data_IF_389515590671
#
_entry.id   IF_389515590671
#
_cell.length_a   1.000
_cell.length_b   1.000
_cell.length_c   1.000
_cell.angle_alpha   90.00
_cell.angle_beta   90.00
_cell.angle_gamma   90.00
#
_symmetry.space_group_name_H-M   'P 1'
#
loop_
_entity.id
_entity.type
_entity.pdbx_description
1 polymer ?
#
# COMPACT_ATOMS: atom_id res chain seq x y z
N UNK A 1 10.03 4.71 -16.01
CA UNK A 1 10.31 4.22 -15.59
C UNK A 1 10.22 2.74 -16.89
N UNK A 2 10.93 2.82 -17.88
CA UNK A 2 10.38 1.84 -18.86
C UNK A 2 11.30 0.21 -18.67
N UNK A 3 11.22 -0.36 -17.71
CA UNK A 3 12.54 -1.33 -16.91
C UNK A 3 11.07 -2.68 -17.58
N UNK A 4 11.50 -3.17 -18.25
CA UNK A 4 10.37 -4.54 -18.90
C UNK A 4 10.34 -5.84 -17.94
N UNK A 5 10.05 -5.76 -16.78
CA UNK A 5 10.39 -7.13 -15.70
C UNK A 5 10.04 -8.57 -16.52
N UNK A 6 11.48 -9.59 -16.08
CA UNK A 6 11.47 -10.70 -16.82
C UNK A 6 10.14 -11.32 -15.74
N UNK A 7 9.77 -12.38 -16.47
CA UNK A 7 8.70 -12.99 -16.34
C UNK A 7 9.26 -13.92 -14.34
N UNK A 8 10.19 -14.24 -13.98
CA UNK A 8 10.58 -14.51 -12.65
C UNK A 8 10.24 -13.05 -11.65
N UNK A 9 10.73 -12.08 -12.22
CA UNK A 9 10.75 -10.33 -11.46
C UNK A 9 9.19 -10.32 -11.19
N UNK A 10 8.59 -10.40 -12.59
CA UNK A 10 7.23 -10.08 -12.58
C UNK A 10 6.64 -11.23 -10.96
N UNK A 11 6.83 -12.49 -10.86
CA UNK A 11 6.26 -13.19 -9.93
C UNK A 11 6.75 -12.28 -8.51
N UNK A 12 8.05 -12.65 -8.80
CA UNK A 12 8.53 -11.60 -7.20
C UNK A 12 7.89 -10.49 -7.11
N UNK A 13 7.94 -9.14 -7.96
CA UNK A 13 7.08 -7.97 -7.80
C UNK A 13 5.59 -8.55 -7.19
N UNK A 14 4.82 -9.22 -7.76
CA UNK A 14 3.50 -9.74 -7.58
C UNK A 14 3.43 -9.86 -5.63
N UNK A 15 4.31 -10.94 -5.53
CA UNK A 15 4.31 -11.09 -3.93
C UNK A 15 4.53 -10.22 -3.07
N UNK A 16 5.69 -9.41 -3.49
CA UNK A 16 6.21 -8.19 -2.20
C UNK A 16 5.02 -7.21 -2.50
N UNK A 17 4.67 -6.93 -3.07
CA UNK A 17 3.00 -6.17 -3.66
C UNK A 17 2.16 -6.69 -2.49
N UNK A 18 1.75 -8.02 -2.56
CA UNK A 18 0.92 -8.22 -1.80
C UNK A 18 0.97 -8.56 -0.63
N UNK A 19 2.36 -8.21 0.20
CA UNK A 19 2.81 -8.46 1.25
C UNK A 19 2.49 -6.78 1.70
N UNK A 20 2.82 -5.61 0.66
CA UNK A 20 2.80 -4.41 1.09
C UNK A 20 1.48 -3.94 0.97
N UNK A 21 0.31 -4.59 0.11
CA UNK A 21 -1.18 -4.25 0.62
C UNK A 21 -1.45 -5.13 1.83
N UNK A 22 -1.37 -6.06 2.20
CA UNK A 22 -1.56 -6.73 3.69
C UNK A 22 -1.43 -5.67 4.86
N UNK A 23 -0.45 -5.29 4.81
CA UNK A 23 0.57 -4.26 5.44
C UNK A 23 -0.59 -3.09 6.01
N UNK A 24 -1.09 -2.06 4.42
CA UNK A 24 -1.60 -1.38 4.32
C UNK A 24 -3.37 -1.41 4.37
N UNK A 25 -3.72 -2.67 4.57
CA UNK A 25 -5.17 -3.34 5.13
C UNK A 25 -5.01 -2.92 6.51
N UNK A 26 -4.23 -3.65 6.97
CA UNK A 26 -3.70 -3.79 8.64
C UNK A 26 -4.15 -2.13 8.93
N UNK A 27 -3.40 -1.22 8.52
CA UNK A 27 -3.18 0.36 8.73
C UNK A 27 -4.45 0.69 8.84
N UNK A 28 -5.63 0.18 7.72
CA UNK A 28 -6.43 0.58 7.66
C UNK A 28 -7.69 0.58 8.62
N UNK A 29 -7.54 -0.72 8.71
CA UNK A 29 -8.38 -1.27 9.98
C UNK A 29 -8.28 -1.02 11.40
N UNK A 30 -6.67 -0.81 11.59
CA UNK A 30 -6.32 -0.45 12.75
C UNK A 30 -6.65 1.07 13.02
N UNK A 31 -6.78 1.93 11.88
CA UNK A 31 -6.91 3.48 11.92
C UNK A 31 -8.85 3.68 12.04
N UNK A 32 -9.62 2.40 11.26
CA UNK A 32 -11.02 2.49 11.77
C UNK A 32 -11.31 1.72 13.32
N UNK A 33 -10.46 1.06 13.65
CA UNK A 33 -10.30 0.71 14.87
C UNK A 33 -10.54 1.26 15.87
N UNK A 34 -9.35 2.63 16.06
CA UNK A 34 -9.43 3.79 16.71
C UNK A 34 -10.23 4.14 16.59
N UNK A 35 -11.03 4.63 15.50
CA UNK A 35 -12.56 5.57 15.71
C UNK A 35 -13.53 4.87 16.53
N UNK A 36 -13.46 3.33 16.15
CA UNK A 36 -14.70 2.72 17.28
C UNK A 36 -13.97 2.81 18.76
N UNK A 37 -13.55 2.76 18.51
CA UNK A 37 -12.17 2.62 20.05
C UNK A 37 -12.94 3.98 21.00
N UNK A 38 -12.55 5.31 20.19
CA UNK A 38 -13.26 6.36 20.54
C UNK A 38 -14.42 6.59 20.80
N UNK A 39 -15.68 6.19 20.18
CA UNK A 39 -16.68 5.86 20.60
C UNK A 39 -17.31 5.17 21.61
N UNK A 40 -16.55 4.11 21.89
CA UNK A 40 -16.88 3.39 22.91
C UNK A 40 -16.57 3.90 24.46
N UNK A 41 -15.23 4.49 24.80
CA UNK A 41 -15.01 5.01 25.57
C UNK A 41 -15.14 6.65 25.72
N UNK A 42 -16.00 7.24 25.33
CA UNK A 42 -16.07 8.45 24.82
C UNK A 42 -17.34 9.54 24.99
N UNK A 43 -18.30 9.91 25.63
CA UNK A 43 -19.54 10.67 25.38
C UNK A 43 -19.15 11.31 24.10
N UNK A 44 -19.74 10.92 22.69
CA UNK A 44 -20.02 11.71 21.10
C UNK A 44 -20.96 11.35 20.98
N UNK A 45 -21.01 12.12 19.93
CA UNK A 45 -22.49 12.40 18.75
C UNK A 45 -22.19 11.13 17.85
N UNK A 46 -22.94 10.36 17.98
CA UNK A 46 -23.00 8.92 17.50
C UNK A 46 -23.12 9.42 15.63
N UNK A 47 -23.56 10.24 15.29
CA UNK A 47 -24.26 10.84 13.93
C UNK A 47 -22.30 11.24 13.53
N UNK A 48 -21.96 11.66 14.37
CA UNK A 48 -20.40 12.96 13.58
C UNK A 48 -19.42 11.04 13.69
N UNK A 49 -19.83 10.61 14.66
CA UNK A 49 -18.94 9.39 14.67
C UNK A 49 -18.94 8.47 13.49
N UNK A 50 -20.45 8.03 12.93
CA UNK A 50 -20.51 7.10 12.30
C UNK A 50 -20.57 8.07 10.56
N UNK A 51 -19.95 9.40 10.33
CA UNK A 51 -20.11 9.63 9.31
C UNK A 51 -18.88 9.76 9.09
N UNK A 52 -17.70 10.35 10.22
CA UNK A 52 -16.19 9.79 10.39
C UNK A 52 -15.42 8.79 9.79
N UNK A 53 -16.31 8.06 10.32
CA UNK A 53 -15.85 6.19 9.98
C UNK A 53 -15.94 5.97 8.46
N UNK A 54 -17.66 6.31 7.90
CA UNK A 54 -17.79 5.93 6.56
C UNK A 54 -16.67 7.03 6.07
N UNK A 55 -16.54 8.12 6.21
CA UNK A 55 -15.96 9.50 4.88
C UNK A 55 -14.10 8.30 5.50
N UNK A 56 -13.56 7.91 6.19
CA UNK A 56 -12.68 7.13 6.57
C UNK A 56 -12.12 6.11 5.87
N UNK A 57 -13.65 5.08 5.75
CA UNK A 57 -13.40 3.84 4.96
C UNK A 57 -13.67 4.37 3.44
N UNK A 58 -14.38 5.06 3.11
CA UNK A 58 -14.29 5.44 1.76
C UNK A 58 -12.83 6.45 1.36
N UNK A 59 -12.56 6.93 1.91
CA UNK A 59 -11.05 7.86 1.39
C UNK A 59 -9.91 6.78 1.27
N UNK A 60 -9.86 5.62 2.48
CA UNK A 60 -9.47 4.60 2.49
C UNK A 60 -8.92 3.31 0.62
N UNK A 61 -10.55 3.12 0.80
CA UNK A 61 -11.29 2.31 -0.52
C UNK A 61 -10.73 3.21 -1.81
N UNK A 62 -10.66 4.29 -1.49
CA UNK A 62 -10.28 5.56 -3.00
C UNK A 62 -8.97 4.90 -3.26
N UNK A 63 -8.05 5.54 -2.00
CA UNK A 63 -6.09 5.05 -2.16
C UNK A 63 -5.85 4.11 -2.72
N UNK A 64 -6.57 2.54 -2.15
CA UNK A 64 -6.71 1.34 -2.41
C UNK A 64 -6.78 1.21 -3.89
N UNK A 65 -8.13 1.71 -4.36
CA UNK A 65 -8.28 1.51 -5.39
C UNK A 65 -7.52 2.05 -6.49
N UNK A 66 -6.65 3.45 -6.36
CA UNK A 66 -5.74 4.58 -6.54
C UNK A 66 -4.93 3.48 -7.18
N UNK A 67 -4.15 2.65 -6.38
CA UNK A 67 -2.80 2.44 -6.35
C UNK A 67 -2.81 1.14 -6.78
N UNK A 68 -3.59 0.32 -6.77
CA UNK A 68 -4.14 -1.40 -7.21
C UNK A 68 -4.74 -2.38 -8.38
N UNK A 69 -6.44 -0.94 -8.41
CA UNK A 69 -6.98 -1.51 -9.76
C UNK A 69 -5.85 -1.10 -10.45
N UNK A 70 -6.66 -1.88 -11.75
CA UNK A 70 -6.06 -2.42 -13.02
C UNK A 70 -4.51 -2.36 -12.81
N UNK A 71 -4.20 -2.67 -12.06
CA UNK A 71 -2.70 -3.52 -11.37
C UNK A 71 -2.42 -4.70 -12.84
N UNK A 72 -1.52 -4.30 -13.52
CA UNK A 72 -0.43 -5.45 -14.40
C UNK A 72 0.71 -4.93 -14.81
N UNK A 73 1.36 -5.92 -15.17
CA UNK A 73 3.28 -6.22 -15.43
C UNK A 73 4.08 -5.03 -15.48
N UNK A 74 2.77 -4.05 -16.58
CA UNK A 74 3.54 -2.91 -16.39
C UNK A 74 3.46 -1.49 -15.49
N UNK A 75 2.94 -2.11 -14.52
CA UNK A 75 2.67 -0.96 -12.92
C UNK A 75 3.28 -1.51 -11.97
N UNK A 76 3.70 -2.67 -12.17
CA UNK A 76 4.68 -3.25 -10.55
C UNK A 76 5.38 -2.17 -10.37
N UNK A 77 6.15 -1.83 -10.74
CA UNK A 77 7.63 -0.89 -10.54
C UNK A 77 7.07 0.30 -9.89
N UNK A 78 5.75 1.05 -10.58
CA UNK A 78 5.32 2.07 -9.98
C UNK A 78 5.29 1.96 -8.61
N UNK A 79 4.21 0.79 -8.58
CA UNK A 79 3.28 0.14 -6.83
C UNK A 79 4.67 0.03 -6.02
N UNK A 80 5.84 -0.67 -6.43
CA UNK A 80 6.76 -1.11 -5.35
C UNK A 80 7.35 0.32 -5.18
N UNK A 81 7.78 1.55 -5.52
CA UNK A 81 8.35 2.31 -5.51
C UNK A 81 7.12 3.27 -4.45
N UNK A 82 5.77 3.11 -4.88
CA UNK A 82 5.04 3.69 -3.84
C UNK A 82 5.06 2.99 -2.32
N UNK A 83 4.99 1.98 -2.47
CA UNK A 83 5.11 1.35 -1.39
C UNK A 83 6.23 1.19 -0.21
N UNK A 84 7.41 1.34 -1.19
CA UNK A 84 8.86 1.48 -0.58
C UNK A 84 8.56 3.28 0.22
N UNK A 85 8.46 3.82 -0.59
CA UNK A 85 8.35 5.14 0.38
C UNK A 85 6.93 5.26 0.96
N UNK A 86 6.41 4.57 1.07
CA UNK A 86 4.86 4.19 2.24
C UNK A 86 5.98 3.45 3.11
N UNK A 87 6.93 2.95 3.54
CA UNK A 87 7.02 2.28 4.50
C UNK A 87 6.50 1.10 4.34
N UNK A 88 5.73 0.47 3.51
CA UNK A 88 5.08 -0.64 3.32
C UNK A 88 5.89 -1.80 3.47
N UNK A 89 6.28 -1.82 2.39
CA UNK A 89 7.66 -2.35 2.15
C UNK A 89 9.37 -2.01 2.70
N UNK A 90 10.22 -2.67 3.04
CA UNK A 90 11.44 -2.50 2.81
C UNK A 90 12.76 -3.03 1.73
N UNK A 91 13.51 -2.54 1.66
CA UNK A 91 15.00 -2.69 0.68
C UNK A 91 15.09 -4.09 0.87
N UNK A 92 15.00 -4.94 2.08
CA UNK A 92 15.31 -6.28 2.05
C UNK A 92 14.14 -7.22 1.60
N UNK A 93 12.82 -6.74 1.10
CA UNK A 93 11.88 -7.22 0.87
C UNK A 93 12.17 -7.48 -0.68
N UNK A 94 13.12 -6.51 -1.88
CA UNK A 94 13.19 -6.48 -3.16
C UNK A 94 14.89 -7.53 -3.24
N UNK A 95 15.29 -8.09 -2.09
CA UNK A 95 16.79 -8.53 -2.11
C UNK A 95 16.42 -9.47 -3.42
N UNK A 96 15.44 -10.65 -3.61
CA UNK A 96 15.54 -11.49 -4.78
C UNK A 96 15.10 -10.70 -6.02
N UNK A 97 14.78 -9.71 -6.36
CA UNK A 97 14.80 -9.11 -7.75
C UNK A 97 16.17 -9.16 -8.50
N UNK A 98 15.86 -9.25 -9.76
CA UNK A 98 17.13 -8.63 -10.69
C UNK A 98 17.84 -7.34 -9.36
N UNK A 99 19.23 -7.17 -9.15
CA UNK A 99 19.69 -6.19 -8.76
C UNK A 99 19.67 -4.55 -9.49
N UNK A 100 19.51 -4.72 -11.13
CA UNK A 100 19.25 -3.50 -11.65
C UNK A 100 18.16 -2.93 -11.19
N UNK A 101 16.54 -3.86 -11.56
CA UNK A 101 15.82 -4.10 -11.15
C UNK A 101 15.59 -3.09 -9.58
N UNK A 102 16.35 -3.85 -8.89
CA UNK A 102 15.97 -3.35 -7.34
C UNK A 102 16.40 -1.97 -6.74
N UNK A 103 17.84 -1.58 -8.30
CA UNK A 103 18.19 -0.09 -7.24
C UNK A 103 17.40 0.61 -8.22
N UNK A 104 16.72 0.85 -9.16
CA UNK A 104 16.09 1.23 -9.98
C UNK A 104 14.69 1.95 -9.32
N UNK A 105 14.22 0.85 -8.74
CA UNK A 105 13.05 1.30 -7.43
C UNK A 105 13.72 1.90 -6.42
N UNK A 106 14.76 1.63 -5.35
CA UNK A 106 15.37 2.68 -4.36
C UNK A 106 15.46 3.77 -5.11
N UNK A 107 16.51 4.01 -6.26
CA UNK A 107 16.62 5.21 -6.39
C UNK A 107 14.94 6.15 -7.04
N UNK A 108 14.21 5.22 -7.35
CA UNK A 108 13.27 6.32 -8.14
C UNK A 108 12.23 6.72 -6.50
N UNK A 109 12.15 5.77 -5.29
CA UNK A 109 11.70 6.02 -4.07
C UNK A 109 12.74 7.06 -3.45
N UNK A 110 14.05 7.26 -3.31
CA UNK A 110 14.53 8.53 -2.70
C UNK A 110 14.65 9.70 -3.70
N UNK A 111 13.76 9.74 -4.82
CA UNK A 111 13.86 11.06 -5.46
C UNK A 111 12.72 12.36 -5.20
#
# INVERSE_FOLDING_TARGET
>A
MSVELSKKDKRIARDVIEKGLQKEFQQGLQQFDAILQKWKNEQQDNRDIYHNLFKSVHDFDKHIARRYDNMKGSTYLLILVAQLMGNLICEEDLIELNPDVRNDIIYAAMG
#
